data_IF_345266374393
#
_entry.id   IF_345266374393
#
_cell.length_a   1.000
_cell.length_b   1.000
_cell.length_c   1.000
_cell.angle_alpha   90.00
_cell.angle_beta   90.00
_cell.angle_gamma   90.00
#
_symmetry.space_group_name_H-M   'P 1'
#
loop_
_entity.id
_entity.type
_entity.pdbx_description
1 polymer ?
#
# COMPACT_ATOMS: atom_id res chain seq x y z
N UNK A 1 7.02 -8.53 -13.43
CA UNK A 1 7.68 -9.60 -12.39
C UNK A 1 7.58 -8.58 -11.13
N UNK A 2 7.24 -9.19 -9.98
CA UNK A 2 7.20 -8.94 -8.75
C UNK A 2 8.86 -8.36 -8.66
N UNK A 3 9.25 -7.64 -7.52
CA UNK A 3 10.55 -7.13 -7.32
C UNK A 3 10.95 -7.22 -5.46
N UNK A 4 11.64 -7.48 -4.84
CA UNK A 4 11.78 -8.08 -3.55
C UNK A 4 13.57 -6.39 -3.01
N UNK A 5 13.02 -5.79 -2.51
CA UNK A 5 13.97 -4.77 -1.72
C UNK A 5 14.50 -4.78 -0.15
N UNK A 6 15.43 -4.52 0.34
CA UNK A 6 15.62 -3.94 1.70
C UNK A 6 15.46 -5.50 2.31
N UNK A 7 15.42 -6.52 2.16
CA UNK A 7 15.03 -7.87 3.33
C UNK A 7 14.31 -8.36 3.39
N UNK A 8 13.19 -7.46 2.08
CA UNK A 8 11.76 -7.98 1.58
C UNK A 8 11.69 -9.57 0.89
N UNK A 9 11.51 -10.35 1.60
CA UNK A 9 11.70 -12.38 0.94
C UNK A 9 10.12 -13.05 1.50
N UNK A 10 10.54 -14.23 0.30
CA UNK A 10 9.04 -15.07 0.60
C UNK A 10 9.50 -16.22 1.87
N UNK A 11 8.54 -16.06 2.92
CA UNK A 11 8.74 -17.33 4.10
C UNK A 11 7.62 -18.23 3.52
N UNK A 12 7.76 -19.32 4.33
CA UNK A 12 6.90 -20.37 4.44
C UNK A 12 6.24 -19.99 5.74
N UNK A 13 5.02 -20.42 5.52
CA UNK A 13 4.17 -19.98 7.25
C UNK A 13 3.25 -21.19 6.83
N UNK A 14 3.29 -21.98 7.65
CA UNK A 14 2.62 -23.35 7.40
C UNK A 14 2.85 -23.63 5.97
N UNK A 15 1.49 -24.33 5.68
CA UNK A 15 1.32 -24.68 3.61
C UNK A 15 1.15 -23.35 2.98
N UNK A 16 1.32 -21.98 3.44
CA UNK A 16 1.60 -20.93 2.35
C UNK A 16 2.68 -20.13 2.72
N UNK A 17 2.88 -20.10 1.47
CA UNK A 17 3.97 -18.83 0.87
C UNK A 17 3.59 -17.32 1.10
N UNK A 18 4.33 -16.84 1.87
CA UNK A 18 4.00 -15.60 2.33
C UNK A 18 5.14 -14.01 1.92
N UNK A 19 4.91 -12.86 1.41
CA UNK A 19 5.50 -11.64 1.50
C UNK A 19 5.67 -11.56 2.96
N UNK A 20 7.28 -11.76 3.48
CA UNK A 20 7.63 -11.23 4.60
C UNK A 20 8.49 -9.82 4.38
N UNK A 21 7.48 -8.86 5.22
CA UNK A 21 8.05 -7.63 5.55
C UNK A 21 8.70 -6.84 6.62
N UNK A 22 10.28 -7.28 7.25
CA UNK A 22 10.76 -7.07 8.77
C UNK A 22 10.27 -5.59 8.96
N UNK A 23 9.91 -4.56 8.49
CA UNK A 23 10.17 -3.34 8.65
C UNK A 23 11.00 -2.44 8.68
N UNK A 24 12.11 -2.65 8.02
CA UNK A 24 13.32 -1.97 8.31
C UNK A 24 13.17 -1.84 6.69
N UNK A 25 12.53 -0.69 6.38
CA UNK A 25 12.24 -0.04 4.86
C UNK A 25 12.57 -1.44 4.00
N UNK A 26 11.52 -2.80 4.39
CA UNK A 26 11.75 -3.68 3.48
C UNK A 26 10.38 -3.05 2.19
N UNK A 27 10.58 -3.96 1.51
CA UNK A 27 8.82 -3.71 0.34
C UNK A 27 9.49 -4.44 -1.07
N UNK A 28 8.24 -4.85 -1.40
CA UNK A 28 8.07 -4.84 -2.78
C UNK A 28 7.45 -4.52 -3.75
N UNK A 29 7.71 -4.64 -5.24
CA UNK A 29 7.17 -3.80 -6.22
C UNK A 29 6.43 -4.65 -7.38
N UNK A 30 5.23 -4.52 -7.89
CA UNK A 30 4.42 -5.15 -8.74
C UNK A 30 4.90 -4.30 -10.34
N UNK A 31 4.42 -4.87 -11.05
CA UNK A 31 4.47 -3.82 -12.29
C UNK A 31 3.57 -2.75 -12.59
N UNK A 32 4.13 -1.62 -12.70
CA UNK A 32 3.12 -0.36 -12.91
C UNK A 32 1.59 -0.69 -13.25
N UNK A 33 0.92 -0.50 -13.13
CA UNK A 33 -0.38 -0.44 -13.31
C UNK A 33 -1.09 0.92 -14.12
N UNK A 34 -1.64 1.37 -14.61
CA UNK A 34 -2.36 2.60 -14.94
C UNK A 34 -3.46 2.74 -14.49
N UNK A 35 -3.76 3.08 -12.78
CA UNK A 35 -4.59 3.02 -11.97
C UNK A 35 -5.69 3.66 -12.30
N UNK A 36 -5.28 5.09 -13.23
CA UNK A 36 -6.35 6.09 -13.36
C UNK A 36 -7.32 5.49 -14.97
N UNK A 37 -6.79 4.34 -15.50
CA UNK A 37 -7.03 4.60 -16.83
C UNK A 37 -7.91 3.24 -16.92
N UNK A 38 -7.79 2.27 -15.65
CA UNK A 38 -8.63 0.93 -15.44
C UNK A 38 -9.74 0.86 -14.32
N UNK A 39 -10.67 -0.02 -14.13
CA UNK A 39 -11.02 -0.61 -13.15
C UNK A 39 -10.51 -1.71 -12.64
N UNK A 40 -10.15 -1.71 -11.24
CA UNK A 40 -9.55 -2.89 -10.40
C UNK A 40 -9.92 -3.14 -9.34
N UNK A 41 -9.81 -4.37 -8.37
CA UNK A 41 -10.10 -4.75 -7.49
C UNK A 41 -8.63 -5.27 -6.63
N UNK A 42 -8.26 -4.92 -5.24
CA UNK A 42 -7.44 -5.04 -4.85
C UNK A 42 -8.10 -6.24 -3.06
N UNK A 43 -7.71 -7.85 -3.42
CA UNK A 43 -7.85 -8.61 -2.32
C UNK A 43 -6.60 -9.38 -1.65
N UNK A 44 -6.20 -9.14 -0.60
CA UNK A 44 -4.85 -9.25 0.34
C UNK A 44 -5.45 -9.82 1.73
N UNK A 45 -4.18 -10.79 2.42
CA UNK A 45 -4.55 -11.28 3.44
C UNK A 45 -3.09 -10.55 4.17
N UNK A 46 -3.56 -10.28 5.12
CA UNK A 46 -2.28 -8.87 6.03
C UNK A 46 -2.60 -9.58 7.61
N UNK A 47 -1.04 -9.76 7.90
CA UNK A 47 -1.12 -10.54 9.34
C UNK A 47 0.08 -9.21 9.76
N UNK A 48 -0.33 -8.33 10.79
CA UNK A 48 0.69 -6.94 11.23
C UNK A 48 1.05 -7.70 12.23
N UNK A 49 2.49 -7.79 12.52
CA UNK A 49 3.19 -8.59 13.67
C UNK A 49 3.55 -7.23 14.78
N UNK A 50 3.81 -6.04 14.26
CA UNK A 50 3.65 -4.78 15.06
C UNK A 50 3.50 -3.73 14.22
N UNK A 51 2.29 -2.56 14.83
CA UNK A 51 2.23 -1.33 14.40
C UNK A 51 3.78 -0.53 14.88
N UNK A 52 4.35 0.02 14.22
CA UNK A 52 5.43 1.13 14.42
C UNK A 52 4.29 2.53 14.95
N UNK A 53 5.32 3.26 15.59
CA UNK A 53 4.54 4.28 16.12
C UNK A 53 4.32 5.13 15.00
N UNK A 54 4.62 5.34 13.87
CA UNK A 54 4.28 5.82 12.76
C UNK A 54 3.04 6.43 12.27
N UNK A 55 2.15 7.26 12.30
CA UNK A 55 1.05 7.65 11.70
C UNK A 55 0.43 6.83 10.65
N UNK A 56 1.47 6.59 9.61
CA UNK A 56 1.15 6.13 8.45
C UNK A 56 1.94 4.51 8.04
N UNK A 57 1.01 3.55 7.74
CA UNK A 57 1.78 2.41 7.04
C UNK A 57 1.25 2.39 5.68
N UNK A 58 2.22 2.17 4.69
CA UNK A 58 1.83 1.83 3.35
C UNK A 58 1.63 0.03 3.28
N UNK A 59 0.44 -0.66 2.97
CA UNK A 59 0.16 -1.74 2.55
C UNK A 59 0.58 -2.18 1.42
N UNK A 60 -0.16 -0.91 0.60
CA UNK A 60 -0.12 -1.42 -1.28
C UNK A 60 -0.25 0.26 -1.51
N UNK A 61 0.97 0.59 -2.11
CA UNK A 61 0.59 2.47 -2.79
C UNK A 61 1.48 2.25 -3.74
N UNK A 62 1.45 3.47 -4.64
CA UNK A 62 1.93 3.80 -5.79
C UNK A 62 2.99 5.08 -5.30
N UNK A 63 4.28 4.81 -6.20
CA UNK A 63 5.52 5.55 -5.95
C UNK A 63 5.34 7.50 -6.18
N UNK A 64 4.18 7.86 -6.57
CA UNK A 64 4.35 9.24 -6.80
C UNK A 64 4.03 10.22 -5.60
N UNK A 65 4.85 11.42 -6.39
CA UNK A 65 4.44 12.06 -4.84
C UNK A 65 3.71 13.72 -5.88
N UNK A 66 2.18 13.78 -5.37
CA UNK A 66 1.65 12.79 -4.27
C UNK A 66 1.08 11.55 -5.09
N UNK A 67 0.98 10.64 -4.08
CA UNK A 67 0.81 9.52 -4.37
C UNK A 67 -0.51 9.42 -5.05
N UNK A 68 -1.59 8.43 -5.84
CA UNK A 68 -2.51 8.82 -6.61
C UNK A 68 -3.23 7.17 -5.34
N UNK A 69 -2.54 6.22 -5.42
CA UNK A 69 -3.38 5.36 -4.87
C UNK A 69 -2.35 5.19 -3.52
N UNK A 70 -3.47 4.83 -2.29
CA UNK A 70 -2.89 4.16 -0.90
C UNK A 70 -3.62 3.24 -0.34
N UNK A 71 -3.33 2.10 -0.27
CA UNK A 71 -4.16 1.11 0.87
C UNK A 71 -2.54 1.26 2.36
N UNK A 72 -3.46 1.37 3.54
CA UNK A 72 -2.61 1.27 4.37
C UNK A 72 -3.02 1.55 5.79
N UNK A 73 -2.09 1.27 6.98
CA UNK A 73 -2.56 1.60 8.28
C UNK A 73 -2.51 3.16 8.53
N UNK A 74 -3.59 3.58 8.94
CA UNK A 74 -3.27 5.11 9.41
C UNK A 74 -3.75 5.84 10.55
N UNK A 75 -3.43 6.54 11.35
CA UNK A 75 -3.86 5.93 12.80
C UNK A 75 -4.19 4.92 13.23
N UNK A 76 -3.84 3.95 12.99
CA UNK A 76 -4.42 2.38 13.73
C UNK A 76 -5.89 2.24 12.71
N UNK A 77 -6.10 2.76 12.16
CA UNK A 77 -7.10 2.40 11.28
C UNK A 77 -6.79 1.88 9.92
N UNK A 78 -7.89 0.19 8.87
CA UNK A 78 -7.21 0.22 7.85
C UNK A 78 -7.96 1.26 7.10
N UNK A 79 -7.18 1.75 5.93
CA UNK A 79 -7.45 2.94 5.25
C UNK A 79 -7.14 3.25 3.74
N UNK A 80 -7.56 3.66 2.92
CA UNK A 80 -7.96 3.62 1.78
C UNK A 80 -7.72 5.07 1.20
N UNK A 81 -6.75 5.91 0.39
CA UNK A 81 -6.74 6.80 -0.14
C UNK A 81 -6.77 7.10 -1.66
N UNK A 82 -7.54 7.45 -2.47
CA UNK A 82 -7.42 7.71 -3.99
C UNK A 82 -7.25 8.99 -4.02
N UNK A 83 -6.53 9.04 -5.12
CA UNK A 83 -6.11 10.97 -5.41
C UNK A 83 -5.80 10.92 -6.88
N UNK A 84 -7.00 12.05 -7.39
CA UNK A 84 -6.96 12.62 -8.61
C UNK A 84 -6.23 13.82 -8.69
N UNK A 85 -4.99 14.07 -9.69
CA UNK A 85 -4.31 15.00 -9.65
C UNK A 85 -5.02 15.49 -11.04
N UNK A 86 -5.81 17.02 -10.97
CA UNK A 86 -6.00 17.83 -12.26
C UNK A 86 -5.62 18.75 -11.67
N UNK A 87 -4.78 18.93 -13.21
CA UNK A 87 -3.66 19.91 -13.40
C UNK A 87 -4.06 21.29 -13.04
N UNK A 88 -4.55 21.51 -12.17
CA UNK A 88 -5.54 22.96 -12.05
C UNK A 88 -5.90 23.40 -11.04
N UNK A 89 -5.85 22.46 -9.91
CA UNK A 89 -6.43 22.41 -8.86
C UNK A 89 -5.65 22.72 -7.09
N UNK A 90 -5.59 23.35 -6.32
CA UNK A 90 -5.33 23.37 -5.05
C UNK A 90 -6.12 22.63 -4.19
N UNK A 91 -7.41 21.66 -4.62
CA UNK A 91 -7.96 20.63 -4.28
C UNK A 91 -7.84 19.61 -4.57
N UNK A 92 -7.17 18.65 -3.95
CA UNK A 92 -6.83 16.97 -4.30
C UNK A 92 -8.02 16.73 -4.03
N UNK A 93 -8.82 15.99 -5.02
CA UNK A 93 -9.85 14.93 -4.95
C UNK A 93 -9.60 14.20 -4.02
N UNK A 94 -10.14 13.66 -2.89
CA UNK A 94 -9.93 13.01 -2.15
C UNK A 94 -10.97 12.04 -1.62
N UNK A 95 -10.55 11.09 -2.24
CA UNK A 95 -11.54 9.80 -1.65
C UNK A 95 -10.71 9.10 -0.57
N UNK A 96 -11.61 8.71 0.82
CA UNK A 96 -10.82 8.22 1.53
C UNK A 96 -11.84 7.71 2.72
N UNK A 97 -11.46 6.39 2.94
CA UNK A 97 -12.10 5.31 3.46
C UNK A 97 -11.26 4.79 4.58
N UNK A 98 -11.94 4.56 5.81
CA UNK A 98 -11.06 3.97 7.28
C UNK A 98 -12.34 3.00 7.49
N UNK A 99 -11.89 1.61 8.43
CA UNK A 99 -12.63 0.62 8.60
C UNK A 99 -12.08 1.33 9.99
N UNK A 100 -13.19 2.00 10.85
CA UNK A 100 -13.30 1.85 12.60
C UNK A 100 -13.40 0.63 13.67
#
# INVERSE_FOLDING_TARGET
MLSLYNGASYKQIGSRTVLYLDGDRSYAETPAIPIQKISFSLLCWVKVLSLPNKSVLNLYSDWSAPHQFRLGIIYGSLCVDLRRTTHSDAHMNLVYFCNG
#
